data_IF_673780232779
#
_entry.id   IF_673780232779
#
_cell.length_a   1.000
_cell.length_b   1.000
_cell.length_c   1.000
_cell.angle_alpha   90.00
_cell.angle_beta   90.00
_cell.angle_gamma   90.00
#
_symmetry.space_group_name_H-M   'P 1'
#
loop_
_entity.id
_entity.type
_entity.pdbx_description
1 polymer ?
#
# COMPACT_ATOMS: atom_id res chain seq x y z
N UNK A 1 -9.89 -17.76 16.79
CA UNK A 1 -9.51 -18.31 15.19
C UNK A 1 -9.17 -20.28 15.02
N UNK A 2 -8.39 -20.42 15.89
CA UNK A 2 -8.83 -22.10 16.44
C UNK A 2 -10.15 -22.36 16.85
N UNK A 3 -10.92 -21.52 17.50
CA UNK A 3 -12.15 -21.94 18.05
C UNK A 3 -13.19 -21.78 16.97
N UNK A 4 -13.15 -21.23 15.98
CA UNK A 4 -13.95 -20.21 14.70
C UNK A 4 -13.63 -21.52 13.40
N UNK A 5 -12.71 -21.65 13.47
CA UNK A 5 -12.14 -22.21 11.88
C UNK A 5 -11.19 -23.46 12.10
N UNK A 6 -12.07 -24.96 11.56
CA UNK A 6 -10.79 -25.64 11.32
C UNK A 6 -9.48 -25.64 10.68
N UNK A 7 -8.86 -27.06 10.74
CA UNK A 7 -6.81 -26.48 10.18
C UNK A 7 -7.21 -26.60 8.91
N UNK A 8 -8.23 -26.68 7.82
CA UNK A 8 -8.31 -26.54 6.43
C UNK A 8 -8.93 -25.21 6.08
N UNK A 9 -9.64 -24.69 6.65
CA UNK A 9 -10.19 -23.39 6.61
C UNK A 9 -8.67 -22.26 7.12
N UNK A 10 -8.25 -22.40 8.33
CA UNK A 10 -7.46 -21.95 8.78
C UNK A 10 -6.29 -21.64 7.58
N UNK A 11 -5.95 -22.82 7.34
CA UNK A 11 -5.14 -23.17 6.07
C UNK A 11 -4.98 -22.03 4.84
N UNK A 12 -5.99 -22.36 4.33
CA UNK A 12 -6.98 -21.65 2.91
C UNK A 12 -7.13 -19.85 3.67
N UNK A 13 -7.60 -19.74 4.81
CA UNK A 13 -7.70 -18.53 4.96
C UNK A 13 -6.32 -17.23 5.35
N UNK A 14 -5.13 -18.67 5.80
CA UNK A 14 -3.65 -17.47 5.95
C UNK A 14 -2.85 -17.44 4.30
N UNK A 15 -3.63 -18.63 3.47
CA UNK A 15 -2.96 -18.23 2.07
C UNK A 15 -4.01 -17.36 1.29
N UNK A 16 -4.74 -17.10 1.69
CA UNK A 16 -5.51 -16.16 0.99
C UNK A 16 -5.21 -14.73 1.21
N UNK A 17 -5.10 -14.09 2.50
CA UNK A 17 -4.41 -13.33 3.23
C UNK A 17 -2.97 -13.34 2.67
N UNK A 18 -2.35 -14.03 2.96
CA UNK A 18 -1.02 -13.83 2.26
C UNK A 18 -1.08 -13.31 1.21
N UNK A 19 -1.71 -13.89 -0.23
CA UNK A 19 -1.76 -13.52 -1.36
C UNK A 19 -2.09 -12.03 -1.53
N UNK A 20 -3.12 -11.47 -0.81
CA UNK A 20 -3.45 -10.25 -0.75
C UNK A 20 -2.80 -9.72 -0.78
N UNK A 21 -2.14 -9.98 0.79
CA UNK A 21 -0.77 -8.75 1.06
C UNK A 21 0.13 -8.68 0.40
N UNK A 22 0.57 -9.66 -0.70
CA UNK A 22 1.74 -9.46 -1.20
C UNK A 22 1.92 -9.00 -2.48
N UNK A 23 0.11 -9.19 -2.90
CA UNK A 23 -0.30 -8.47 -4.32
C UNK A 23 -0.40 -6.75 -4.22
N UNK A 24 -0.64 -6.57 -2.81
CA UNK A 24 -0.61 -5.38 -2.00
C UNK A 24 0.38 -4.33 -2.27
N UNK A 25 1.88 -5.07 -1.87
CA UNK A 25 3.28 -4.79 -1.99
C UNK A 25 3.70 -4.44 -3.12
N UNK A 26 3.68 -5.79 -3.76
CA UNK A 26 4.07 -5.40 -5.33
C UNK A 26 3.75 -4.29 -5.85
N UNK A 27 2.24 -4.12 -5.81
CA UNK A 27 1.56 -2.70 -6.84
C UNK A 27 2.43 -1.56 -6.03
N UNK A 28 2.57 -1.07 -4.70
CA UNK A 28 3.14 -0.48 -3.79
C UNK A 28 4.48 0.13 -3.83
N UNK A 29 5.52 -1.58 -4.06
CA UNK A 29 6.78 -1.32 -5.00
C UNK A 29 6.85 -0.62 -5.62
N UNK A 30 5.66 -1.01 -6.86
CA UNK A 30 6.28 0.04 -8.39
C UNK A 30 5.64 1.08 -8.25
N UNK A 31 4.52 1.62 -7.68
CA UNK A 31 4.24 3.28 -6.96
C UNK A 31 5.55 3.52 -6.76
N UNK A 32 5.71 3.64 -5.72
CA UNK A 32 7.30 4.07 -5.15
C UNK A 32 8.31 3.63 -6.07
N UNK A 33 8.29 3.17 -6.69
CA UNK A 33 9.28 2.90 -7.91
C UNK A 33 9.11 4.22 -9.17
N UNK A 34 7.76 4.42 -9.43
CA UNK A 34 7.39 5.52 -10.25
C UNK A 34 7.27 6.79 -9.76
N UNK A 35 6.99 6.87 -8.78
CA UNK A 35 7.50 8.24 -7.50
C UNK A 35 8.61 8.67 -8.18
N UNK A 36 9.76 7.60 -7.81
CA UNK A 36 11.09 8.10 -8.21
C UNK A 36 11.20 8.72 -9.17
N UNK A 37 10.91 7.56 -10.37
CA UNK A 37 10.97 7.95 -11.86
C UNK A 37 10.67 8.98 -12.32
N UNK A 38 9.42 9.92 -11.71
CA UNK A 38 8.69 11.01 -12.23
C UNK A 38 9.54 12.29 -12.27
N UNK A 39 10.72 12.22 -11.18
CA UNK A 39 11.62 12.98 -11.07
C UNK A 39 12.20 13.36 -12.42
N UNK A 40 12.17 12.42 -13.40
CA UNK A 40 13.44 12.37 -14.43
C UNK A 40 12.53 13.35 -15.48
N UNK A 41 13.04 13.92 -16.58
CA UNK A 41 12.37 14.88 -17.13
C UNK A 41 11.82 14.75 -18.33
N UNK A 42 12.82 12.95 -18.85
CA UNK A 42 11.71 12.06 -19.71
C UNK A 42 10.62 11.59 -19.11
N UNK A 43 9.80 11.73 -18.15
CA UNK A 43 8.81 11.23 -17.75
C UNK A 43 7.83 12.53 -16.86
N UNK A 44 8.31 13.78 -16.98
CA UNK A 44 7.46 14.62 -16.72
C UNK A 44 6.50 15.16 -16.96
N UNK A 45 6.03 14.57 -18.34
CA UNK A 45 4.58 14.54 -18.94
C UNK A 45 3.72 13.44 -18.62
N UNK A 46 4.18 12.52 -18.46
CA UNK A 46 3.85 11.07 -18.30
C UNK A 46 2.74 11.19 -16.86
N UNK A 47 1.81 10.16 -16.50
CA UNK A 47 0.68 10.42 -15.88
C UNK A 47 1.32 9.22 -14.43
N UNK A 48 1.01 10.35 -13.29
CA UNK A 48 1.45 9.83 -12.33
C UNK A 48 0.60 8.18 -11.55
N UNK A 49 -0.55 8.27 -12.32
CA UNK A 49 -1.37 7.06 -11.67
C UNK A 49 -1.59 7.19 -10.23
N UNK A 50 -1.20 5.79 -9.76
CA UNK A 50 -1.42 5.83 -8.30
C UNK A 50 -0.33 6.33 -7.50
N UNK A 51 0.90 6.70 -8.05
CA UNK A 51 1.89 6.77 -7.69
C UNK A 51 2.59 7.95 -6.95
N UNK A 52 1.48 9.19 -7.20
CA UNK A 52 1.66 10.31 -6.18
C UNK A 52 1.64 10.17 -4.53
N UNK A 53 1.12 9.57 -4.17
CA UNK A 53 0.94 9.28 -2.80
C UNK A 53 1.57 7.91 -2.18
N UNK A 54 2.46 7.31 -3.38
CA UNK A 54 3.31 6.07 -2.71
C UNK A 54 3.58 6.10 -1.24
N UNK A 55 4.62 7.28 -0.57
CA UNK A 55 5.21 7.35 0.07
C UNK A 55 4.57 7.42 0.62
N UNK A 56 3.59 7.92 1.45
CA UNK A 56 2.79 7.73 2.63
C UNK A 56 1.51 6.88 3.02
N UNK A 57 1.48 6.22 1.61
CA UNK A 57 0.79 4.60 1.72
C UNK A 57 1.89 3.52 2.49
N UNK A 58 3.06 3.80 1.94
CA UNK A 58 4.43 2.22 2.07
C UNK A 58 4.36 3.06 3.84
N UNK A 59 4.55 4.10 3.71
CA UNK A 59 4.69 4.38 5.85
C UNK A 59 3.33 3.91 6.36
N UNK A 60 2.15 4.16 5.67
CA UNK A 60 0.70 3.64 6.54
C UNK A 60 0.98 2.06 6.64
N UNK A 61 1.08 1.49 5.32
CA UNK A 61 0.90 -0.06 5.37
C UNK A 61 2.07 -0.66 6.30
N UNK A 62 3.62 -0.45 6.32
CA UNK A 62 4.69 -0.71 6.99
C UNK A 62 4.77 -0.51 8.42
N UNK A 63 4.10 0.61 8.78
CA UNK A 63 3.62 1.11 9.85
C UNK A 63 2.63 0.08 10.88
N UNK A 64 1.80 -0.53 10.37
CA UNK A 64 0.67 -1.34 10.87
C UNK A 64 -0.77 -0.19 10.99
N UNK A 65 -0.55 1.20 10.28
CA UNK A 65 -1.93 1.89 10.08
C UNK A 65 -2.72 1.59 9.19
N UNK A 66 -4.37 0.94 9.57
CA UNK A 66 -5.26 1.00 8.79
C UNK A 66 -5.83 1.99 7.60
N UNK A 67 -5.65 1.20 6.42
CA UNK A 67 -5.81 2.49 5.66
C UNK A 67 -7.05 3.43 6.02
N UNK A 68 -7.99 2.91 6.56
CA UNK A 68 -9.12 3.92 7.12
C UNK A 68 -8.38 5.15 8.13
N UNK A 69 -7.26 4.95 8.49
CA UNK A 69 -6.83 5.37 9.23
C UNK A 69 -6.74 7.51 8.93
N UNK A 70 -7.86 8.07 9.78
CA UNK A 70 -7.72 9.49 8.93
C UNK A 70 -6.25 10.18 8.81
N UNK A 71 -6.12 10.32 7.31
CA UNK A 71 -4.84 11.21 7.33
C UNK A 71 -5.26 12.49 7.47
N UNK A 72 -3.59 13.20 8.78
CA UNK A 72 -3.97 14.47 9.46
C UNK A 72 -3.42 15.16 8.34
N UNK A 73 -4.62 15.01 7.24
CA UNK A 73 -4.08 16.88 6.99
C UNK A 73 -3.41 17.72 8.47
N UNK A 74 -1.84 18.29 7.36
CA UNK A 74 -1.26 19.03 8.12
C UNK A 74 -1.91 20.25 7.95
N UNK A 75 -2.23 21.29 9.30
CA UNK A 75 -2.51 22.75 8.55
C UNK A 75 -1.24 23.26 7.68
N UNK A 76 -1.96 23.86 6.58
CA UNK A 76 -1.72 24.47 5.59
C UNK A 76 -1.93 26.08 6.41
N UNK A 77 -0.28 25.82 7.54
CA UNK A 77 -0.44 27.52 8.06
C UNK A 77 -0.41 28.75 6.81
N UNK A 78 -1.07 29.72 7.65
CA UNK A 78 -0.80 31.12 7.19
C UNK A 78 0.18 31.67 7.22
#
# INVERSE_FOLDING_TARGET
AAEELNQNQASEFVAALAKTHNEGLDELIKDVEWFTLKFDYRNKEKPWGNSKDAVPRAIAMLGGQSADAPSKEKESGK
#
